data_IF_435578639388
#
_entry.id   IF_435578639388
#
_cell.length_a   1.000
_cell.length_b   1.000
_cell.length_c   1.000
_cell.angle_alpha   90.00
_cell.angle_beta   90.00
_cell.angle_gamma   90.00
#
_symmetry.space_group_name_H-M   'P 1'
#
loop_
_entity.id
_entity.type
_entity.pdbx_description
1 polymer ?
#
# COMPACT_ATOMS: atom_id res chain seq x y z
N UNK A 1 23.04 -20.73 21.35
CA UNK A 1 21.56 -21.01 20.73
C UNK A 1 21.44 -19.13 20.59
N UNK A 2 21.39 -18.08 21.15
CA UNK A 2 21.73 -16.86 20.41
C UNK A 2 22.23 -16.57 19.26
N UNK A 3 23.34 -17.10 18.98
CA UNK A 3 24.06 -16.71 18.09
C UNK A 3 23.64 -17.35 16.55
N UNK A 4 23.16 -18.41 16.88
CA UNK A 4 22.18 -19.24 15.60
C UNK A 4 21.00 -18.07 15.40
N UNK A 5 20.19 -17.98 16.25
CA UNK A 5 18.93 -17.23 16.28
C UNK A 5 19.10 -15.78 15.14
N UNK A 6 20.04 -15.23 15.60
CA UNK A 6 20.64 -14.01 14.97
C UNK A 6 21.23 -14.09 13.77
N UNK A 7 21.97 -15.40 13.37
CA UNK A 7 22.40 -15.42 12.09
C UNK A 7 21.14 -16.01 11.20
N UNK A 8 20.35 -16.69 11.69
CA UNK A 8 19.29 -16.66 10.79
C UNK A 8 18.43 -15.70 10.79
N UNK A 9 17.95 -14.95 11.66
CA UNK A 9 17.22 -13.30 11.23
C UNK A 9 18.00 -12.77 10.29
N UNK A 10 19.82 -12.58 10.19
CA UNK A 10 20.45 -11.79 8.92
C UNK A 10 20.47 -12.50 7.94
N UNK A 11 20.09 -14.12 7.61
CA UNK A 11 19.85 -14.71 6.55
C UNK A 11 18.31 -14.30 5.99
N UNK A 12 17.52 -14.42 6.97
CA UNK A 12 16.18 -13.83 6.11
C UNK A 12 16.33 -12.79 5.83
N UNK A 13 16.13 -11.56 6.52
CA UNK A 13 16.82 -10.34 6.18
C UNK A 13 17.53 -9.39 4.67
N UNK A 14 18.41 -10.77 4.59
CA UNK A 14 19.10 -10.39 3.02
C UNK A 14 18.52 -11.29 2.04
N UNK A 15 17.73 -12.40 2.61
CA UNK A 15 16.80 -13.24 1.00
C UNK A 15 15.36 -12.10 0.89
N UNK A 16 15.06 -11.09 2.07
CA UNK A 16 14.00 -10.33 1.48
C UNK A 16 14.32 -9.18 1.19
N UNK A 17 15.79 -8.35 1.59
CA UNK A 17 16.19 -7.32 1.14
C UNK A 17 17.38 -7.57 -0.44
N UNK A 18 17.40 -8.60 -0.95
CA UNK A 18 17.92 -8.68 -2.02
C UNK A 18 17.58 -8.53 -3.15
N UNK A 19 16.00 -8.78 -3.32
CA UNK A 19 15.36 -8.38 -4.54
C UNK A 19 15.41 -7.12 -4.50
N UNK A 20 15.49 -6.17 -3.51
CA UNK A 20 14.76 -4.86 -3.34
C UNK A 20 16.09 -3.96 -3.79
N UNK A 21 17.40 -4.58 -3.51
CA UNK A 21 19.00 -4.02 -3.93
C UNK A 21 19.33 -4.32 -5.28
N UNK A 22 18.62 -5.72 -6.09
CA UNK A 22 18.94 -5.96 -6.94
C UNK A 22 18.19 -4.99 -7.76
N UNK A 23 16.98 -4.39 -7.53
CA UNK A 23 16.05 -3.32 -8.71
C UNK A 23 16.57 -2.36 -8.62
N UNK A 24 17.03 -1.89 -7.16
CA UNK A 24 17.75 -0.02 -6.95
C UNK A 24 19.43 0.01 -8.05
N UNK A 25 19.77 -1.64 -8.17
CA UNK A 25 21.15 -1.59 -9.01
C UNK A 25 20.58 -1.39 -10.32
N UNK A 26 19.44 -2.33 -11.13
CA UNK A 26 18.90 -2.06 -11.91
C UNK A 26 18.28 -0.69 -12.40
N UNK A 27 18.07 0.23 -11.35
CA UNK A 27 17.20 1.02 -11.49
C UNK A 27 18.67 2.22 -12.05
N UNK A 28 19.78 2.01 -11.88
CA UNK A 28 20.25 2.79 -12.41
C UNK A 28 21.21 2.26 -13.72
N UNK A 29 21.26 1.33 -14.34
CA UNK A 29 21.91 0.64 -15.31
C UNK A 29 20.90 1.83 -16.35
N UNK A 30 22.27 1.83 -17.28
CA UNK A 30 21.85 2.38 -18.70
C UNK A 30 21.09 1.88 -20.02
N UNK A 31 21.08 0.72 -19.57
CA UNK A 31 20.45 -0.36 -21.13
C UNK A 31 18.65 -0.45 -20.15
N UNK A 32 18.15 -0.27 -21.59
CA UNK A 32 17.07 -0.73 -22.10
C UNK A 32 16.64 -2.26 -21.64
N UNK A 33 16.96 -3.14 -21.39
CA UNK A 33 16.89 -4.71 -21.63
C UNK A 33 17.63 -4.74 -19.94
N UNK A 34 17.25 -5.93 -19.12
CA UNK A 34 17.45 -6.40 -17.67
C UNK A 34 18.97 -7.29 -18.03
N UNK A 35 18.86 -7.39 -19.57
CA UNK A 35 20.13 -8.55 -19.94
C UNK A 35 21.30 -8.59 -20.04
N UNK A 36 21.82 -6.88 -19.85
CA UNK A 36 23.38 -6.62 -19.78
C UNK A 36 23.27 -5.02 -18.98
N UNK A 37 24.14 -5.35 -18.19
CA UNK A 37 24.94 -3.93 -17.16
C UNK A 37 25.55 -3.11 -18.46
N UNK A 38 25.04 -2.70 -19.02
CA UNK A 38 26.19 -1.41 -19.99
C UNK A 38 26.58 -0.31 -19.83
N UNK A 39 26.50 -0.23 -18.92
CA UNK A 39 26.72 1.16 -18.19
C UNK A 39 25.71 2.25 -16.83
N UNK A 40 26.24 2.72 -15.68
CA UNK A 40 25.46 3.33 -14.88
C UNK A 40 25.35 4.53 -15.79
N UNK A 41 23.36 5.04 -15.65
CA UNK A 41 22.73 6.19 -16.26
C UNK A 41 22.03 6.37 -15.14
N UNK A 42 21.96 7.95 -15.10
CA UNK A 42 20.73 8.70 -14.65
C UNK A 42 19.49 9.08 -15.38
N UNK A 43 19.52 8.55 -16.90
CA UNK A 43 18.86 8.78 -18.00
C UNK A 43 17.16 8.63 -17.42
N UNK A 44 16.77 7.20 -16.69
CA UNK A 44 15.18 6.91 -15.97
C UNK A 44 15.40 7.77 -15.12
N UNK A 45 16.05 8.13 -14.27
CA UNK A 45 15.16 9.54 -13.51
C UNK A 45 14.68 10.94 -14.39
N UNK A 46 16.18 11.00 -15.13
CA UNK A 46 15.97 12.40 -15.86
C UNK A 46 14.52 12.05 -16.06
N UNK A 47 14.19 11.42 -17.38
CA UNK A 47 12.71 11.05 -18.23
C UNK A 47 11.63 11.16 -17.02
N UNK A 48 11.87 10.42 -15.62
CA UNK A 48 10.97 10.12 -14.85
C UNK A 48 10.42 11.29 -13.91
N UNK A 49 11.26 12.64 -13.89
CA UNK A 49 11.48 13.88 -13.48
C UNK A 49 10.81 14.72 -14.98
N UNK A 50 10.99 14.61 -15.95
CA UNK A 50 10.54 15.49 -17.11
C UNK A 50 9.33 14.65 -17.44
N UNK A 51 8.85 14.03 -16.99
CA UNK A 51 7.03 13.59 -17.14
C UNK A 51 6.09 13.56 -16.17
N UNK A 52 5.56 15.36 -16.67
CA UNK A 52 4.58 16.47 -15.55
C UNK A 52 3.55 15.08 -14.96
N UNK A 53 2.98 14.25 -15.89
CA UNK A 53 2.23 13.11 -15.91
C UNK A 53 2.40 12.49 -14.58
N UNK A 54 3.55 11.67 -14.31
CA UNK A 54 4.23 10.77 -13.39
C UNK A 54 4.50 11.63 -12.40
N UNK A 55 4.50 12.60 -12.45
CA UNK A 55 4.81 13.90 -11.21
C UNK A 55 3.56 13.81 -10.31
N UNK A 56 2.60 14.17 -11.56
CA UNK A 56 1.29 14.48 -11.19
C UNK A 56 0.76 13.50 -10.20
N UNK A 57 1.08 12.08 -10.99
CA UNK A 57 0.23 10.68 -9.90
C UNK A 57 0.96 11.08 -9.10
N UNK A 58 3.04 11.26 -8.91
CA UNK A 58 3.06 10.70 -7.40
C UNK A 58 2.66 11.77 -6.62
N UNK A 59 2.59 13.28 -7.13
CA UNK A 59 1.72 14.26 -6.05
C UNK A 59 0.46 13.57 -5.55
N UNK A 60 -0.50 12.92 -6.32
CA UNK A 60 -1.61 12.64 -5.92
C UNK A 60 -1.65 11.43 -5.16
N UNK A 61 -1.11 10.77 -5.27
CA UNK A 61 -0.63 9.07 -4.43
C UNK A 61 -0.03 9.53 -3.06
N UNK A 62 0.63 10.42 -3.03
CA UNK A 62 1.14 10.69 -1.80
C UNK A 62 0.04 11.86 -0.95
N UNK A 63 -0.43 12.34 -1.64
CA UNK A 63 -1.57 13.58 -0.78
C UNK A 63 -2.80 12.44 -0.35
N UNK A 64 -3.13 11.34 -1.37
CA UNK A 64 -4.40 10.48 -0.98
C UNK A 64 -3.96 9.81 -0.18
N UNK A 65 -2.80 9.03 0.22
CA UNK A 65 -2.27 8.37 1.11
C UNK A 65 -2.58 9.16 2.32
N UNK A 66 -1.83 10.20 2.39
CA UNK A 66 -2.01 11.15 3.61
C UNK A 66 -3.08 11.66 4.12
N UNK A 67 -4.55 11.83 3.37
CA UNK A 67 -5.37 12.31 3.68
C UNK A 67 -6.27 10.94 4.37
N UNK A 68 -6.11 9.86 3.61
CA UNK A 68 -6.75 8.41 3.71
C UNK A 68 -6.14 8.40 5.18
N UNK A 69 -4.60 8.43 4.90
CA UNK A 69 -4.37 7.46 6.63
C UNK A 69 -4.79 8.66 8.25
N UNK A 70 -4.59 10.03 7.25
CA UNK A 70 -5.62 10.85 8.72
C UNK A 70 -6.72 10.42 9.12
N UNK A 71 -8.08 10.28 7.51
CA UNK A 71 -9.21 10.25 8.28
C UNK A 71 -9.65 8.74 8.73
N UNK A 72 -9.03 7.46 8.52
CA UNK A 72 -8.51 6.68 9.13
C UNK A 72 -7.99 6.37 10.59
N UNK A 73 -6.79 6.85 10.69
CA UNK A 73 -6.58 7.18 12.33
C UNK A 73 -7.86 7.42 12.88
N UNK A 74 -8.73 8.67 12.75
CA UNK A 74 -9.42 9.33 13.75
C UNK A 74 -10.48 8.61 13.91
N UNK A 75 -11.28 7.76 12.23
CA UNK A 75 -12.23 7.25 12.55
C UNK A 75 -11.80 5.87 13.31
N UNK A 76 -10.67 5.42 12.91
CA UNK A 76 -10.17 4.06 13.33
C UNK A 76 -10.02 4.05 15.02
N UNK A 77 -9.61 5.25 15.86
CA UNK A 77 -9.68 5.67 16.47
C UNK A 77 -10.37 5.96 17.65
N UNK A 78 -11.93 6.64 16.87
CA UNK A 78 -13.08 6.42 17.92
C UNK A 78 -13.97 5.11 18.02
N UNK A 79 -13.26 4.18 16.55
CA UNK A 79 -14.15 2.81 16.59
C UNK A 79 -13.56 2.12 17.61
N UNK A 80 -11.89 2.40 18.25
CA UNK A 80 -11.85 1.31 18.86
C UNK A 80 -12.10 1.53 20.56
N UNK A 81 -12.13 3.00 20.44
CA UNK A 81 -12.35 3.24 22.04
C UNK A 81 -13.86 2.56 22.08
N UNK A 82 -14.85 2.43 21.35
CA UNK A 82 -15.84 2.13 21.41
C UNK A 82 -16.11 0.76 21.20
N UNK A 83 -15.25 0.09 20.77
CA UNK A 83 -15.22 -1.50 20.87
C UNK A 83 -14.78 -1.62 22.17
N UNK A 84 -13.94 -0.98 22.79
CA UNK A 84 -13.15 -1.24 24.09
C UNK A 84 -14.36 -0.95 25.34
N UNK A 85 -15.77 -0.11 24.97
CA UNK A 85 -16.62 0.38 26.25
C UNK A 85 -17.44 -0.30 25.83
N UNK A 86 -17.52 -1.08 24.61
CA UNK A 86 -19.21 -1.91 24.24
C UNK A 86 -18.62 -3.17 24.94
N UNK A 87 -20.24 -3.74 24.81
CA UNK A 87 -20.19 -4.91 25.64
C UNK A 87 -19.63 -6.39 25.09
N UNK A 88 -19.31 -7.02 25.49
CA UNK A 88 -18.49 -8.65 24.96
C UNK A 88 -19.33 -8.74 23.72
N UNK A 89 -20.70 -8.93 23.60
CA UNK A 89 -21.59 -9.59 22.12
C UNK A 89 -21.20 -8.78 21.03
N UNK A 90 -20.86 -7.52 21.06
CA UNK A 90 -20.61 -6.72 20.46
C UNK A 90 -19.38 -6.56 19.71
N UNK A 91 -18.59 -7.00 20.75
CA UNK A 91 -16.96 -7.02 20.69
C UNK A 91 -16.75 -7.88 19.54
N UNK A 92 -17.11 -9.45 19.45
CA UNK A 92 -16.90 -10.38 18.66
C UNK A 92 -17.46 -10.21 17.65
N UNK A 93 -18.43 -9.46 16.99
CA UNK A 93 -19.33 -9.18 15.83
C UNK A 93 -18.22 -8.16 14.91
N UNK A 94 -17.47 -7.12 15.88
CA UNK A 94 -16.41 -6.10 15.06
C UNK A 94 -15.45 -6.49 15.06
N UNK A 95 -15.11 -7.36 15.68
CA UNK A 95 -13.56 -8.15 15.95
C UNK A 95 -13.55 -9.47 14.50
N UNK A 96 -14.63 -10.36 14.40
CA UNK A 96 -14.94 -11.14 13.17
C UNK A 96 -15.08 -10.52 11.70
N UNK A 97 -15.77 -9.11 12.02
CA UNK A 97 -15.33 -8.02 10.40
C UNK A 97 -14.42 -7.83 10.40
N UNK A 98 -13.58 -7.31 11.32
CA UNK A 98 -11.97 -6.98 10.35
C UNK A 98 -10.83 -7.95 10.01
N UNK A 99 -11.17 -9.00 10.74
CA UNK A 99 -10.28 -10.82 10.51
C UNK A 99 -10.95 -10.97 9.30
N UNK A 100 -12.26 -10.52 8.39
CA UNK A 100 -12.56 -10.74 6.98
C UNK A 100 -11.96 -9.74 6.16
N UNK A 101 -11.91 -8.62 6.45
CA UNK A 101 -11.09 -7.50 5.81
C UNK A 101 -9.45 -7.79 5.78
N UNK A 102 -9.23 -7.94 6.60
CA UNK A 102 -7.92 -8.38 6.57
C UNK A 102 -7.48 -9.90 5.71
N UNK A 103 -8.07 -10.80 5.50
CA UNK A 103 -8.08 -12.28 5.01
C UNK A 103 -8.34 -11.69 3.33
N UNK A 104 -9.34 -10.68 3.13
CA UNK A 104 -9.54 -10.34 2.26
C UNK A 104 -8.54 -10.34 1.17
N UNK A 105 -8.75 -11.05 -0.30
CA UNK A 105 -7.72 -10.35 -1.08
C UNK A 105 -7.62 -8.65 -1.51
N UNK A 106 -6.48 -7.96 -1.41
CA UNK A 106 -6.56 -6.95 -2.16
C UNK A 106 -7.97 -6.72 -3.28
N UNK A 107 -7.50 -6.81 -4.22
CA UNK A 107 -7.98 -6.75 -5.75
C UNK A 107 -9.03 -7.27 -5.78
N UNK A 108 -9.81 -8.07 -4.93
CA UNK A 108 -11.52 -8.34 -4.76
C UNK A 108 -11.86 -6.96 -4.02
N UNK A 109 -11.66 -6.68 -3.02
CA UNK A 109 -12.26 -5.16 -2.36
C UNK A 109 -12.20 -4.37 -3.39
N UNK A 110 -11.10 -4.07 -4.43
CA UNK A 110 -11.35 -3.32 -4.96
C UNK A 110 -12.25 -3.45 -6.28
N UNK A 111 -12.53 -4.24 -6.69
CA UNK A 111 -13.41 -4.36 -7.89
C UNK A 111 -14.73 -4.62 -7.00
N UNK A 112 -15.21 -5.02 -5.29
CA UNK A 112 -16.27 -4.89 -5.08
C UNK A 112 -16.40 -3.10 -5.36
N UNK A 113 -15.64 -2.48 -4.80
CA UNK A 113 -16.05 -1.03 -4.94
C UNK A 113 -16.41 -0.40 -6.08
N UNK A 114 -15.39 -1.09 -7.06
CA UNK A 114 -15.38 -0.07 -8.76
C UNK A 114 -17.43 -0.78 -9.05
N UNK A 115 -17.82 -2.00 -8.63
CA UNK A 115 -18.66 -2.44 -8.77
C UNK A 115 -20.05 -1.59 -8.16
N UNK A 116 -20.01 -1.00 -6.72
CA UNK A 116 -20.71 -0.71 -5.90
C UNK A 116 -20.98 0.96 -6.50
N UNK A 117 -19.60 1.66 -6.75
CA UNK A 117 -19.34 2.95 -7.34
C UNK A 117 -20.32 3.53 -8.26
N UNK A 118 -20.17 2.68 -9.50
CA UNK A 118 -20.21 1.82 -10.97
C UNK A 118 -22.30 1.73 -10.81
N UNK A 119 -22.83 0.99 -9.72
CA UNK A 119 -24.24 0.86 -9.81
C UNK A 119 -24.47 2.34 -8.86
N UNK A 120 -24.10 3.03 -8.54
CA UNK A 120 -24.09 4.45 -7.65
C UNK A 120 -24.39 5.68 -8.56
N UNK A 121 -23.74 5.18 -10.23
CA UNK A 121 -23.23 6.19 -10.63
C UNK A 121 -22.83 7.30 -10.49
N UNK A 122 -21.72 7.16 -9.66
CA UNK A 122 -20.60 8.05 -9.09
C UNK A 122 -19.42 8.07 -9.99
N UNK A 123 -18.74 9.83 -10.26
CA UNK A 123 -18.00 9.21 -11.46
C UNK A 123 -16.56 8.52 -10.42
N UNK A 124 -15.98 7.73 -11.48
CA UNK A 124 -14.84 7.71 -11.12
C UNK A 124 -13.81 8.55 -10.96
N UNK A 125 -13.15 8.82 -9.84
CA UNK A 125 -11.99 9.85 -9.63
C UNK A 125 -11.44 9.69 -8.42
N UNK A 126 -10.86 10.84 -7.62
CA UNK A 126 -10.12 10.88 -6.49
C UNK A 126 -11.15 10.45 -5.16
N UNK A 127 -12.38 10.99 -5.58
CA UNK A 127 -12.96 11.12 -4.48
C UNK A 127 -13.08 9.72 -3.86
N UNK A 128 -13.75 8.57 -4.89
CA UNK A 128 -14.01 6.79 -5.19
C UNK A 128 -12.52 6.27 -4.62
N UNK A 129 -11.38 6.93 -5.10
CA UNK A 129 -10.34 5.85 -4.78
C UNK A 129 -10.10 6.35 -3.44
N UNK A 130 -9.77 7.74 -2.35
CA UNK A 130 -9.88 7.93 -1.47
C UNK A 130 -10.84 7.45 -0.24
N UNK A 131 -12.59 7.15 -1.06
CA UNK A 131 -13.51 6.51 -0.09
C UNK A 131 -12.96 4.77 0.42
N UNK A 132 -12.27 4.58 -0.50
CA UNK A 132 -11.89 2.82 -1.00
C UNK A 132 -10.29 2.68 -0.13
N UNK A 133 -10.23 3.94 0.09
CA UNK A 133 -8.62 3.48 0.93
C UNK A 133 -8.68 3.90 2.25
N UNK A 134 -9.97 4.76 2.32
CA UNK A 134 -10.25 4.89 4.34
C UNK A 134 -10.55 4.16 4.70
N UNK A 135 -11.33 3.38 3.35
CA UNK A 135 -12.35 1.69 4.17
C UNK A 135 -11.32 0.85 4.09
N UNK A 136 -10.33 0.51 3.53
CA UNK A 136 -9.59 -0.40 3.59
C UNK A 136 -8.48 -0.27 4.64
N UNK A 137 -8.01 1.26 4.95
CA UNK A 137 -7.29 1.37 6.29
C UNK A 137 -7.63 1.89 8.03
N UNK A 138 -8.85 1.44 7.84
CA UNK A 138 -9.73 1.46 8.95
C UNK A 138 -9.87 -0.30 9.14
#
# INVERSE_FOLDING_TARGET
MKKFANLYLGLVFLVLYLPIFYLIGYAFNAGDDMNSFTGFSWTHFETMFGDGRLMLILAQTFFLAFLSALIATIIGTFGAIYIYQSRKKYQEAFLSLNNILMVAPDVMIGASFLILFTQLKFSLGFLTVLSSHVAFSI
#
